data_IF_942898472616
#
_entry.id   IF_942898472616
#
_cell.length_a   1.000
_cell.length_b   1.000
_cell.length_c   1.000
_cell.angle_alpha   90.00
_cell.angle_beta   90.00
_cell.angle_gamma   90.00
#
_symmetry.space_group_name_H-M   'P 1'
#
loop_
_entity.id
_entity.type
_entity.pdbx_description
1 polymer ?
#
# COMPACT_ATOMS: atom_id res chain seq x y z
N UNK A 1 5.86 23.44 -19.34
CA UNK A 1 4.96 22.11 -18.23
C UNK A 1 3.81 21.44 -19.29
N UNK A 2 3.03 20.67 -18.90
CA UNK A 2 2.33 19.60 -19.84
C UNK A 2 1.18 20.02 -19.39
N UNK A 3 0.00 19.94 -20.52
CA UNK A 3 -0.92 20.78 -21.11
C UNK A 3 -1.95 19.84 -19.80
N UNK A 4 -3.34 21.08 -19.78
CA UNK A 4 -4.07 20.51 -18.67
C UNK A 4 -5.30 18.89 -19.11
N UNK A 5 -5.08 19.35 -20.61
CA UNK A 5 -5.45 17.70 -20.95
C UNK A 5 -5.02 16.80 -20.85
N UNK A 6 -3.91 17.09 -20.73
CA UNK A 6 -2.70 15.73 -20.72
C UNK A 6 -3.06 15.08 -19.41
N UNK A 7 -2.89 16.07 -18.66
CA UNK A 7 -3.19 15.22 -17.29
C UNK A 7 -4.19 14.92 -16.92
N UNK A 8 -5.40 15.48 -17.30
CA UNK A 8 -6.52 14.69 -17.10
C UNK A 8 -6.67 12.97 -17.85
N UNK A 9 -6.25 13.03 -18.85
CA UNK A 9 -6.21 11.93 -19.08
C UNK A 9 -5.45 10.85 -18.66
N UNK A 10 -4.20 11.38 -18.38
CA UNK A 10 -3.35 10.67 -17.98
C UNK A 10 -3.55 9.93 -16.40
N UNK A 11 -4.98 10.88 -15.69
CA UNK A 11 -4.90 10.51 -14.12
C UNK A 11 -6.53 9.79 -14.65
N UNK A 12 -6.64 9.50 -15.44
CA UNK A 12 -8.39 8.95 -16.19
C UNK A 12 -7.64 7.55 -16.73
N UNK A 13 -6.69 7.41 -17.50
CA UNK A 13 -6.13 6.25 -17.43
C UNK A 13 -4.99 5.19 -16.66
N UNK A 14 -4.64 5.75 -15.45
CA UNK A 14 -4.11 5.89 -14.13
C UNK A 14 -5.73 5.10 -13.33
N UNK A 15 -6.49 5.31 -13.56
CA UNK A 15 -7.61 5.34 -12.51
C UNK A 15 -8.48 3.61 -12.83
N UNK A 16 -8.58 3.77 -14.85
CA UNK A 16 -9.12 2.61 -15.39
C UNK A 16 -8.77 1.69 -15.01
N UNK A 17 -6.75 1.62 -15.10
CA UNK A 17 -5.97 0.59 -14.99
C UNK A 17 -5.66 0.28 -13.54
N UNK A 18 -5.78 1.15 -12.66
CA UNK A 18 -5.92 0.97 -11.42
C UNK A 18 -7.35 0.17 -10.91
N UNK A 19 -8.52 0.58 -11.63
CA UNK A 19 -9.92 -0.25 -11.31
C UNK A 19 -9.58 -1.56 -11.82
N UNK A 20 -9.57 -1.30 -12.88
CA UNK A 20 -9.12 -2.95 -13.40
C UNK A 20 -8.33 -4.31 -12.62
N UNK A 21 -7.05 -3.28 -12.47
CA UNK A 21 -6.17 -4.29 -11.94
C UNK A 21 -7.02 -4.51 -10.54
N UNK A 22 -7.39 -4.24 -8.98
CA UNK A 22 -8.33 -3.88 -8.39
C UNK A 22 -9.38 -5.11 -8.61
N UNK A 23 -9.96 -5.42 -9.96
CA UNK A 23 -10.92 -5.92 -10.32
C UNK A 23 -11.01 -7.55 -10.32
N UNK A 24 -9.58 -6.99 -10.93
CA UNK A 24 -8.67 -8.41 -11.27
C UNK A 24 -7.71 -9.22 -10.31
N UNK A 25 -7.82 -8.59 -9.02
CA UNK A 25 -7.13 -8.89 -8.18
C UNK A 25 -5.59 -8.98 -8.85
N UNK A 26 -5.33 -8.30 -9.37
CA UNK A 26 -3.64 -7.67 -9.82
C UNK A 26 -3.11 -6.65 -8.98
N UNK A 27 -2.00 -7.20 -8.12
CA UNK A 27 -1.40 -5.81 -6.72
C UNK A 27 -2.70 -5.36 -6.87
N UNK A 28 -3.34 -5.74 -5.78
CA UNK A 28 -5.17 -5.18 -5.70
C UNK A 28 -4.17 -4.08 -4.43
N UNK A 29 -3.40 -4.42 -3.57
CA UNK A 29 -2.94 -2.95 -2.54
C UNK A 29 -2.28 -1.79 -3.10
N UNK A 30 -1.75 -1.81 -4.41
CA UNK A 30 -1.14 -0.79 -4.69
C UNK A 30 -2.33 -0.14 -5.83
N UNK A 31 -3.39 -0.74 -6.35
CA UNK A 31 -4.49 -0.35 -6.88
C UNK A 31 -5.19 0.22 -6.01
N UNK A 32 -5.28 0.10 -5.00
CA UNK A 32 -6.12 0.62 -3.76
C UNK A 32 -5.88 1.49 -3.13
N UNK A 33 -4.72 1.82 -3.00
CA UNK A 33 -3.79 3.01 -2.61
C UNK A 33 -3.60 3.90 -3.71
N UNK A 34 -3.34 3.77 -4.85
CA UNK A 34 -3.64 4.63 -5.67
C UNK A 34 -4.73 5.10 -6.02
N UNK A 35 -6.17 4.74 -6.38
CA UNK A 35 -7.49 4.65 -6.13
C UNK A 35 -7.68 5.85 -5.05
N UNK A 36 -7.31 5.02 -3.57
CA UNK A 36 -7.64 5.88 -2.62
C UNK A 36 -7.04 7.25 -2.45
N UNK A 37 -5.48 7.71 -2.53
CA UNK A 37 -4.72 8.88 -3.13
C UNK A 37 -5.58 9.37 -4.33
N UNK A 38 -5.63 9.17 -4.82
CA UNK A 38 -6.51 9.94 -6.29
C UNK A 38 -7.87 10.53 -5.86
N UNK A 39 -9.15 9.81 -5.23
CA UNK A 39 -10.17 10.18 -4.83
C UNK A 39 -10.21 11.07 -3.55
N UNK A 40 -9.26 11.01 -2.83
CA UNK A 40 -9.42 12.21 -1.73
C UNK A 40 -8.92 13.63 -2.35
N UNK A 41 -8.27 14.28 -3.00
CA UNK A 41 -8.09 15.35 -3.61
C UNK A 41 -9.48 15.62 -4.41
N UNK A 42 -9.62 14.90 -5.45
CA UNK A 42 -10.67 14.87 -6.32
C UNK A 42 -12.24 15.46 -5.63
N UNK A 43 -12.29 14.82 -4.11
CA UNK A 43 -14.17 14.56 -3.09
C UNK A 43 -13.68 16.20 -3.15
N UNK A 44 -12.33 16.66 -1.80
CA UNK A 44 -12.12 17.89 -1.47
C UNK A 44 -12.25 18.93 -2.35
N UNK A 45 -11.60 18.80 -3.85
CA UNK A 45 -12.38 20.02 -4.86
C UNK A 45 -13.60 20.14 -5.15
N UNK A 46 -14.10 18.85 -5.48
CA UNK A 46 -15.46 18.94 -6.11
C UNK A 46 -16.67 18.91 -5.48
N UNK A 47 -16.37 18.71 -4.21
CA UNK A 47 -17.95 18.36 -3.46
C UNK A 47 -17.17 18.98 -2.44
N UNK A 48 -18.05 20.21 -2.07
CA UNK A 48 -17.63 21.15 -0.77
C UNK A 48 -18.51 21.58 -0.82
N UNK A 49 -19.88 20.47 -0.37
CA UNK A 49 -20.79 21.21 0.31
C UNK A 49 -21.53 22.02 1.43
N UNK A 50 -20.07 22.23 2.27
CA UNK A 50 -19.99 22.96 3.15
C UNK A 50 -19.89 24.75 2.80
N UNK A 51 -19.48 24.94 1.32
CA UNK A 51 -19.87 26.30 0.76
C UNK A 51 -20.77 26.66 -0.03
N UNK A 52 -21.51 25.49 -0.03
CA UNK A 52 -22.94 25.53 -0.77
C UNK A 52 -24.05 25.95 -0.33
N UNK A 53 -24.66 27.28 -0.74
CA UNK A 53 -25.77 27.88 -0.24
C UNK A 53 -26.95 27.31 -1.03
N UNK A 54 -27.38 26.89 -2.28
CA UNK A 54 -28.10 26.27 -3.11
C UNK A 54 -28.77 25.01 -2.32
N UNK A 55 -29.54 24.59 -1.44
CA UNK A 55 -30.01 23.77 -0.16
C UNK A 55 -30.33 22.18 -1.75
N UNK A 56 -30.77 22.32 -2.84
CA UNK A 56 -31.02 21.58 -3.62
C UNK A 56 -29.46 20.71 -3.95
N UNK A 57 -28.54 21.73 -4.86
CA UNK A 57 -27.59 21.45 -4.88
C UNK A 57 -26.25 20.61 -3.91
N UNK A 58 -26.40 20.94 -2.86
CA UNK A 58 -25.88 21.02 -1.52
C UNK A 58 -26.48 19.29 -0.76
N UNK A 59 -27.97 19.34 -1.51
CA UNK A 59 -28.17 17.86 -1.39
C UNK A 59 -27.25 16.92 -1.93
N UNK A 60 -26.83 17.19 -2.81
CA UNK A 60 -26.30 16.19 -4.07
C UNK A 60 -24.95 16.11 -4.08
N UNK A 61 -24.29 17.46 -3.80
CA UNK A 61 -23.00 17.39 -3.07
C UNK A 61 -22.78 16.39 -1.87
N UNK A 62 -23.49 16.49 -1.10
CA UNK A 62 -22.91 15.62 0.26
C UNK A 62 -23.71 14.19 -0.09
N UNK A 63 -24.42 13.39 -1.22
CA UNK A 63 -24.62 12.41 -1.68
C UNK A 63 -23.35 11.85 -1.93
N UNK A 64 -22.96 12.62 -2.76
CA UNK A 64 -21.56 12.32 -4.14
C UNK A 64 -20.19 11.95 -3.10
N UNK A 65 -20.50 13.09 -1.81
CA UNK A 65 -19.40 12.94 -0.73
C UNK A 65 -19.27 11.67 0.06
N UNK A 66 -20.44 11.46 0.65
CA UNK A 66 -20.90 10.05 1.36
C UNK A 66 -20.44 8.82 0.20
N UNK A 67 -20.96 8.86 -0.62
CA UNK A 67 -20.60 7.63 -1.96
C UNK A 67 -19.19 7.88 -2.33
N UNK A 68 -18.14 8.20 -1.66
CA UNK A 68 -16.43 8.81 -2.61
C UNK A 68 -15.85 8.21 -1.04
N UNK A 69 -16.64 8.51 0.00
CA UNK A 69 -15.83 8.27 1.67
C UNK A 69 -16.47 6.69 1.60
N UNK A 70 -17.61 6.02 1.90
CA UNK A 70 -18.00 4.58 1.53
C UNK A 70 -16.93 3.93 0.56
N UNK A 71 -16.65 4.33 -0.44
CA UNK A 71 -15.60 3.70 -1.83
C UNK A 71 -14.13 4.04 -0.91
N UNK A 72 -13.81 5.24 -0.58
CA UNK A 72 -12.17 5.25 0.40
C UNK A 72 -12.09 3.98 1.39
N UNK A 73 -13.44 3.71 2.18
CA UNK A 73 -13.29 2.48 3.06
C UNK A 73 -13.04 1.61 2.51
N UNK A 74 -13.60 1.08 1.42
CA UNK A 74 -13.40 -0.13 0.92
C UNK A 74 -12.09 -0.54 0.39
N UNK A 75 -11.40 0.99 -0.34
CA UNK A 75 -10.14 0.46 -1.15
C UNK A 75 -9.23 0.98 0.41
N UNK A 76 -9.10 1.41 1.43
CA UNK A 76 -8.76 1.13 2.86
C UNK A 76 -8.29 -0.49 3.08
N UNK A 77 -9.22 -1.15 3.45
CA UNK A 77 -10.03 -1.92 3.42
C UNK A 77 -9.00 -3.24 2.65
N UNK A 78 -9.53 -3.05 1.28
CA UNK A 78 -8.27 -3.54 0.41
C UNK A 78 -6.82 -3.19 0.44
N UNK A 79 -6.57 -2.11 0.51
CA UNK A 79 -5.07 -1.97 0.45
C UNK A 79 -4.21 -2.00 1.99
N UNK A 80 -4.90 -2.73 2.42
CA UNK A 80 -4.22 -3.47 4.27
C UNK A 80 -4.39 -4.88 4.02
N UNK A 81 -5.17 -5.41 3.31
CA UNK A 81 -5.65 -6.85 3.16
C UNK A 81 -4.17 -7.51 2.27
N UNK A 82 -3.99 -8.81 3.62
CA UNK A 82 -2.19 -9.51 3.08
C UNK A 82 -3.09 -10.77 2.18
N UNK A 83 -4.10 -11.34 2.31
CA UNK A 83 -5.13 -12.48 2.09
C UNK A 83 -3.79 -13.93 1.83
N UNK A 84 -3.55 -13.77 3.45
CA UNK A 84 -2.63 -14.58 3.66
C UNK A 84 -0.97 -14.97 3.21
N UNK A 85 -0.99 -14.19 2.48
CA UNK A 85 0.47 -14.38 1.08
C UNK A 85 1.41 -13.23 1.62
N UNK A 86 2.45 -13.60 2.45
CA UNK A 86 3.42 -12.69 3.04
C UNK A 86 4.45 -11.65 2.04
N UNK A 87 3.95 -10.21 2.71
CA UNK A 87 4.05 -9.24 1.98
C UNK A 87 5.63 -9.10 1.59
N UNK A 88 6.94 -8.54 0.63
CA UNK A 88 7.70 -8.26 0.56
C UNK A 88 8.46 -7.65 1.43
N UNK A 89 8.47 -7.05 2.63
CA UNK A 89 8.65 -6.93 3.77
C UNK A 89 8.96 -8.01 5.07
N UNK A 90 7.92 -8.76 4.92
CA UNK A 90 7.77 -9.88 6.09
C UNK A 90 8.60 -10.97 5.04
N UNK A 91 8.43 -10.92 3.97
CA UNK A 91 9.65 -12.12 2.88
C UNK A 91 11.18 -11.27 3.25
N UNK A 92 11.39 -9.95 3.41
CA UNK A 92 12.65 -8.99 3.59
C UNK A 92 13.31 -10.00 5.35
N UNK A 93 11.64 -9.02 6.26
CA UNK A 93 12.30 -9.79 7.38
C UNK A 93 12.91 -11.05 8.08
N UNK A 94 12.14 -12.13 6.84
CA UNK A 94 12.32 -13.52 7.13
C UNK A 94 13.57 -13.69 7.04
N UNK A 95 14.17 -13.44 5.78
CA UNK A 95 15.56 -13.54 4.90
C UNK A 95 16.29 -13.22 5.78
N UNK A 96 16.27 -11.71 6.04
CA UNK A 96 17.55 -11.35 7.18
C UNK A 96 17.11 -12.31 8.57
N UNK A 97 16.27 -12.74 9.73
CA UNK A 97 16.21 -13.13 10.31
C UNK A 97 16.60 -14.92 9.91
N UNK A 98 16.87 -15.21 9.02
CA UNK A 98 17.26 -16.63 8.54
C UNK A 98 19.06 -16.33 8.54
N UNK A 99 19.48 -15.54 7.72
CA UNK A 99 20.56 -15.13 7.78
C UNK A 99 21.34 -14.58 9.64
N UNK A 100 20.69 -14.08 9.96
CA UNK A 100 21.38 -13.86 11.58
C UNK A 100 21.17 -15.21 12.27
N UNK A 101 20.18 -16.12 12.11
CA UNK A 101 20.49 -17.36 12.39
C UNK A 101 21.69 -18.22 12.13
N UNK A 102 22.07 -18.38 10.64
CA UNK A 102 23.29 -19.01 9.83
C UNK A 102 24.25 -18.40 10.86
N UNK A 103 24.66 -17.12 10.71
CA UNK A 103 25.62 -16.05 11.36
C UNK A 103 25.85 -16.51 12.88
N UNK A 104 24.71 -16.56 13.82
CA UNK A 104 25.04 -17.06 14.94
C UNK A 104 25.33 -18.59 14.99
N UNK A 105 24.85 -19.26 14.18
CA UNK A 105 25.40 -20.66 14.17
C UNK A 105 27.21 -21.12 13.77
N UNK A 106 27.39 -20.82 12.64
CA UNK A 106 28.80 -20.26 12.36
C UNK A 106 29.76 -19.67 13.58
N UNK A 107 29.60 -18.61 14.11
CA UNK A 107 29.92 -17.84 15.30
C UNK A 107 30.20 -19.24 16.56
N UNK A 108 29.30 -19.86 16.89
CA UNK A 108 29.24 -20.55 17.78
C UNK A 108 29.91 -22.08 17.77
N UNK A 109 30.24 -22.84 16.35
CA UNK A 109 30.94 -23.74 15.43
C UNK A 109 32.27 -23.20 15.82
N UNK A 110 32.51 -21.65 15.18
CA UNK A 110 34.25 -21.40 15.36
C UNK A 110 34.88 -20.96 17.20
N UNK A 111 33.83 -20.69 17.33
CA UNK A 111 33.95 -20.66 19.25
C UNK A 111 34.14 -21.85 19.80
N UNK A 112 33.74 -23.04 19.41
CA UNK A 112 33.71 -24.36 19.75
C UNK A 112 34.83 -24.80 19.04
N UNK A 113 35.33 -24.30 18.27
CA UNK A 113 36.90 -25.20 17.41
C UNK A 113 37.85 -24.93 18.08
N UNK A 114 37.39 -22.87 18.17
CA UNK A 114 38.69 -22.59 18.90
C UNK A 114 39.17 -23.19 20.60
N UNK A 115 38.18 -23.37 21.26
CA UNK A 115 38.03 -24.13 22.20
C UNK A 115 38.62 -25.65 22.54
N UNK A 116 38.26 -26.63 21.56
CA UNK A 116 39.12 -27.62 21.46
C UNK A 116 40.40 -27.88 20.45
N UNK A 117 41.09 -26.75 19.98
CA UNK A 117 42.24 -26.19 19.42
C UNK A 117 43.21 -25.58 20.49
N UNK A 118 42.66 -25.32 21.20
CA UNK A 118 42.43 -24.64 22.67
C UNK A 118 43.51 -26.01 23.83
N UNK A 119 42.38 -26.60 23.80
CA UNK A 119 42.60 -27.84 24.69
C UNK A 119 43.52 -28.93 24.17
N UNK A 120 43.97 -29.12 22.89
CA UNK A 120 44.72 -30.10 22.83
C UNK A 120 45.74 -29.58 22.39
N UNK A 121 46.30 -28.44 23.23
CA UNK A 121 47.76 -27.77 23.22
C UNK A 121 47.89 -27.63 24.49
N UNK A 122 47.41 -28.36 25.28
CA UNK A 122 47.79 -27.55 27.00
C UNK A 122 47.74 -29.15 27.88
#
# INVERSE_FOLDING_TARGET
PPDATTLVRINAAARLLAGAALATGRAPRLSASLLAATLVPTTAARYRFWEESDPTVKGEQKVHFAKNVSMLGGLLRAGVDTEGKPGLAWRARRAAADAKREGRQLAKAARNEAKLAKAHLS
#
